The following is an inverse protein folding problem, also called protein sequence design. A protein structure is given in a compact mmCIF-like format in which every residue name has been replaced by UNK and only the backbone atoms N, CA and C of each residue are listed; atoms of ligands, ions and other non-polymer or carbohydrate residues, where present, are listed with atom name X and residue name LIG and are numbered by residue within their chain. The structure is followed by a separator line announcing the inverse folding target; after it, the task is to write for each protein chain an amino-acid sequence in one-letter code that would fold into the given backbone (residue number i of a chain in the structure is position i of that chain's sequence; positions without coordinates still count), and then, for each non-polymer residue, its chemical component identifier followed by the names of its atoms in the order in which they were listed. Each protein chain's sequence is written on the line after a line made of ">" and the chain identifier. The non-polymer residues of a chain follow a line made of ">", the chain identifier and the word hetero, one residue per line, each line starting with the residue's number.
data_IF_983437468304
#
_entry.id   IF_983437468304
#
_cell.length_a   1.000
_cell.length_b   1.000
_cell.length_c   1.000
_cell.angle_alpha   90.00
_cell.angle_beta   90.00
_cell.angle_gamma   90.00
#
_symmetry.space_group_name_H-M   'P 1'
#
loop_
_entity.id
_entity.type
_entity.pdbx_description
1 polymer ?
#
# COMPACT_ATOMS: atom_id res chain seq x y z
N UNK A 1 -20.66 15.12 5.31
CA UNK A 1 -20.02 15.82 5.91
C UNK A 1 -19.25 17.60 5.68
N UNK A 2 -19.55 18.41 6.35
CA UNK A 2 -18.58 19.76 5.77
C UNK A 2 -17.04 19.66 5.89
N UNK A 3 -16.44 19.60 4.80
CA UNK A 3 -15.13 20.06 5.10
C UNK A 3 -14.44 21.05 5.19
N UNK A 4 -14.37 21.68 6.61
CA UNK A 4 -14.29 22.64 7.50
C UNK A 4 -13.11 22.53 8.68
N UNK A 5 -12.25 23.59 8.32
CA UNK A 5 -10.51 22.79 10.02
C UNK A 5 -10.66 22.09 8.77
N UNK A 6 -10.13 21.65 8.04
CA UNK A 6 -9.25 20.01 7.89
C UNK A 6 -8.18 20.06 7.66
N UNK A 7 -7.18 19.46 7.91
CA UNK A 7 -5.39 19.78 8.41
C UNK A 7 -5.23 17.93 8.03
N UNK A 8 -3.47 18.64 7.26
CA UNK A 8 -2.40 17.49 6.67
C UNK A 8 -2.91 16.46 6.27
N UNK A 9 -3.18 16.75 5.14
CA UNK A 9 -4.15 15.91 3.75
C UNK A 9 -2.46 14.92 3.14
N UNK A 10 -2.72 13.63 3.39
CA UNK A 10 -2.05 12.71 2.33
C UNK A 10 -2.41 11.57 2.04
N UNK A 11 -1.77 11.76 0.90
CA UNK A 11 -2.47 10.84 -0.54
C UNK A 11 -2.47 9.45 0.12
N UNK A 12 -3.01 7.93 0.70
CA UNK A 12 -2.79 7.21 0.87
C UNK A 12 -3.18 5.95 -0.45
N UNK A 13 -1.78 5.10 -0.79
CA UNK A 13 -1.62 4.82 -2.27
C UNK A 13 -3.07 3.28 -2.34
N UNK A 14 -2.83 2.49 -0.98
CA UNK A 14 -3.25 1.55 -1.06
C UNK A 14 -4.92 1.51 -0.67
N UNK A 15 -5.59 2.10 0.05
CA UNK A 15 -6.71 2.75 -0.15
C UNK A 15 -7.31 3.32 -1.59
N UNK A 16 -6.65 4.01 -2.12
CA UNK A 16 -6.61 4.88 -3.23
C UNK A 16 -7.21 6.58 -2.68
N UNK A 17 -6.70 7.09 -0.82
CA UNK A 17 -7.81 7.78 -0.03
C UNK A 17 -6.89 9.09 -0.23
N UNK A 18 -7.49 10.46 -0.17
CA UNK A 18 -6.89 11.30 0.60
C UNK A 18 -7.04 11.01 2.63
N UNK A 19 -6.16 10.69 3.09
CA UNK A 19 -6.82 10.68 4.13
C UNK A 19 -6.38 12.34 5.03
N UNK A 20 -6.85 13.17 5.92
CA UNK A 20 -6.87 14.27 6.68
C UNK A 20 -6.92 14.18 7.86
N UNK A 21 -6.79 15.24 8.67
CA UNK A 21 -7.41 15.54 9.77
C UNK A 21 -8.17 16.26 9.98
N UNK A 22 -9.38 16.15 11.00
CA UNK A 22 -10.50 16.60 11.09
C UNK A 22 -10.64 16.64 12.98
N UNK A 23 -11.31 17.76 13.40
CA UNK A 23 -10.56 17.90 14.77
C UNK A 23 -9.89 16.92 15.61
N UNK A 24 -9.87 15.91 16.31
CA UNK A 24 -9.12 15.18 16.81
C UNK A 24 -9.05 13.34 16.40
N UNK A 25 -9.60 13.45 14.78
CA UNK A 25 -9.75 12.35 14.17
C UNK A 25 -9.05 12.41 12.85
N UNK A 26 -8.73 11.16 12.34
CA UNK A 26 -8.25 10.80 11.13
C UNK A 26 -9.35 10.47 10.42
N UNK A 27 -9.76 11.04 9.08
CA UNK A 27 -10.73 10.76 8.10
C UNK A 27 -9.95 10.62 6.82
N UNK A 28 -10.67 9.77 5.80
CA UNK A 28 -10.95 9.85 4.46
C UNK A 28 -11.91 10.12 3.58
N UNK A 29 -10.97 10.64 2.36
CA UNK A 29 -11.57 11.15 1.51
C UNK A 29 -11.52 10.27 -0.04
N UNK A 30 -12.35 9.43 -0.18
CA UNK A 30 -12.66 8.90 -0.81
C UNK A 30 -12.79 9.04 -2.83
N UNK A 31 -12.48 8.80 -4.14
CA UNK A 31 -12.45 9.51 -5.05
C UNK A 31 -13.80 9.61 -5.54
N UNK A 32 -14.91 9.28 -5.17
CA UNK A 32 -16.06 9.44 -4.91
C UNK A 32 -16.85 10.28 -4.08
N UNK A 33 -15.83 10.98 -3.41
CA UNK A 33 -15.98 12.40 -2.46
C UNK A 33 -16.86 11.85 -1.38
N UNK A 34 -16.56 10.86 -1.04
CA UNK A 34 -17.69 9.91 0.03
C UNK A 34 -16.04 10.33 1.55
N UNK A 35 -16.72 11.02 2.76
CA UNK A 35 -15.56 11.16 3.72
C UNK A 35 -16.49 10.33 5.09
N UNK A 36 -15.55 9.10 5.06
CA UNK A 36 -15.41 8.44 5.99
C UNK A 36 -14.35 8.42 7.22
N UNK A 37 -14.92 8.20 8.82
CA UNK A 37 -14.16 7.99 10.10
C UNK A 37 -13.23 6.73 9.41
N UNK A 38 -11.38 7.07 9.91
CA UNK A 38 -10.99 5.80 9.82
C UNK A 38 -10.35 5.67 11.09
N UNK A 39 -10.08 6.78 12.14
CA UNK A 39 -10.31 6.44 13.68
C UNK A 39 -10.41 7.70 14.77
N UNK A 40 -10.39 7.91 16.18
CA UNK A 40 -10.73 8.51 16.53
C UNK A 40 -11.90 9.24 16.60
N UNK A 41 -12.55 10.72 17.33
CA UNK A 41 -13.22 11.29 17.39
C UNK A 41 -13.76 12.79 16.83
N UNK A 42 -14.60 13.08 15.73
CA UNK A 42 -14.25 14.33 15.33
C UNK A 42 -15.11 15.53 16.22
N UNK A 43 -15.64 15.22 17.75
CA UNK A 43 -16.35 16.03 18.35
C UNK A 43 -15.48 16.54 19.59
N UNK A 44 -14.96 17.47 19.57
CA UNK A 44 -14.52 18.48 20.73
C UNK A 44 -14.96 17.94 22.53
N UNK A 45 -15.55 17.83 22.99
CA UNK A 45 -16.98 17.71 24.02
C UNK A 45 -16.32 16.66 25.07
N UNK A 46 -15.65 15.73 24.38
CA UNK A 46 -15.40 14.50 25.85
C UNK A 46 -13.91 15.21 26.48
N UNK A 47 -13.72 14.78 27.78
CA UNK A 47 -12.14 14.98 28.30
C UNK A 47 -10.95 14.49 27.23
N UNK A 48 -9.79 15.21 27.81
CA UNK A 48 -9.11 14.76 26.34
C UNK A 48 -8.06 13.93 26.94
N UNK A 49 -8.53 12.69 27.07
CA UNK A 49 -8.00 11.18 27.20
C UNK A 49 -7.17 10.37 25.62
N UNK A 50 -6.04 10.26 26.19
CA UNK A 50 -5.18 9.65 24.86
C UNK A 50 -5.36 8.61 24.86
N UNK A 51 -5.75 7.66 24.16
CA UNK A 51 -5.97 6.28 24.07
C UNK A 51 -6.07 4.98 22.72
N UNK A 52 -5.27 3.81 23.13
CA UNK A 52 -5.90 2.97 21.99
C UNK A 52 -6.79 2.33 21.84
N UNK A 53 -7.08 1.93 20.60
CA UNK A 53 -8.50 1.42 20.72
C UNK A 53 -8.45 1.67 18.98
N UNK A 54 -10.15 1.49 18.53
CA UNK A 54 -10.64 0.75 17.18
C UNK A 54 -11.71 1.71 16.84
N UNK A 55 -11.71 2.46 15.25
CA UNK A 55 -12.93 3.33 15.12
C UNK A 55 -12.64 5.09 16.37
N UNK A 56 -13.72 4.81 16.64
CA UNK A 56 -14.88 5.67 17.89
C UNK A 56 -14.05 5.49 19.17
N UNK A 57 -13.67 4.64 19.18
CA UNK A 57 -12.68 4.50 20.53
C UNK A 57 -11.82 4.96 20.82
N UNK A 58 -10.59 5.00 19.80
CA UNK A 58 -9.58 5.68 19.54
C UNK A 58 -9.33 6.97 20.05
N UNK A 59 -8.40 7.52 21.09
CA UNK A 59 -8.37 8.99 20.91
C UNK A 59 -7.18 9.30 21.05
N UNK A 60 -7.63 10.07 20.29
CA UNK A 60 -6.12 11.14 20.13
C UNK A 60 -6.02 12.62 21.11
N UNK A 61 -4.87 13.14 21.18
CA UNK A 61 -4.35 14.66 21.63
C UNK A 61 -4.66 15.26 20.00
N UNK A 62 -3.56 16.31 20.08
CA UNK A 62 -3.57 17.30 19.00
C UNK A 62 -2.66 16.41 18.11
N UNK A 63 -3.19 15.91 17.05
CA UNK A 63 -2.88 15.86 15.40
C UNK A 63 -1.90 16.82 15.26
N UNK A 64 -0.13 16.32 15.20
CA UNK A 64 0.31 17.42 13.99
C UNK A 64 1.40 17.04 12.65
N UNK A 65 0.93 15.48 12.41
CA UNK A 65 1.22 15.12 11.04
C UNK A 65 0.59 13.71 11.00
N UNK A 66 0.41 13.11 8.95
CA UNK A 66 0.02 11.55 9.28
C UNK A 66 1.18 11.44 8.11
N UNK A 67 1.63 10.41 8.04
CA UNK A 67 2.52 9.81 6.66
C UNK A 67 2.04 8.21 6.69
N UNK A 68 1.75 7.83 5.52
CA UNK A 68 0.88 6.96 5.04
C UNK A 68 2.02 5.92 4.76
N UNK A 69 2.03 4.81 5.25
CA UNK A 69 3.41 3.22 4.93
C UNK A 69 3.04 3.02 3.56
N UNK A 70 2.11 3.28 2.86
CA UNK A 70 1.68 2.33 1.47
C UNK A 70 1.24 1.32 1.47
N UNK A 71 1.04 0.54 3.01
CA UNK A 71 0.90 -0.79 2.94
C UNK A 71 -0.28 -1.06 3.71
N UNK A 72 -1.32 -0.25 3.91
CA UNK A 72 -2.83 -0.03 4.70
C UNK A 72 -2.69 0.46 6.00
N UNK A 73 -1.76 0.86 6.37
CA UNK A 73 -1.81 1.65 7.70
C UNK A 73 -1.35 3.59 7.53
N UNK A 74 -1.11 4.08 8.52
CA UNK A 74 -0.67 5.78 8.54
C UNK A 74 -0.48 5.66 9.82
N UNK A 75 1.10 6.49 9.87
CA UNK A 75 1.57 6.68 11.24
C UNK A 75 1.40 8.11 11.43
N UNK A 76 0.52 8.20 12.74
CA UNK A 76 0.03 9.60 13.46
C UNK A 76 0.74 9.82 14.41
N UNK A 77 1.18 11.64 14.36
CA UNK A 77 1.88 11.87 15.28
C UNK A 77 1.18 12.67 15.95
N UNK A 78 1.61 12.85 17.55
CA UNK A 78 0.89 13.97 18.42
C UNK A 78 1.79 14.42 19.34
N UNK A 79 1.94 15.32 19.67
CA UNK A 79 2.78 16.26 20.43
C UNK A 79 4.41 15.22 20.47
N UNK A 80 3.53 14.34 21.58
CA UNK A 80 4.95 13.41 22.10
C UNK A 80 4.54 12.34 22.09
N UNK A 81 4.11 11.70 21.32
CA UNK A 81 4.12 10.36 20.77
C UNK A 81 3.76 10.30 19.33
N UNK A 82 4.13 8.80 18.58
CA UNK A 82 3.46 8.48 17.03
C UNK A 82 2.87 7.43 17.85
N UNK A 83 1.51 7.06 17.00
CA UNK A 83 0.42 6.05 17.10
C UNK A 83 0.70 5.08 15.18
N UNK A 84 0.65 4.37 15.07
CA UNK A 84 0.23 3.68 13.46
C UNK A 84 -1.83 3.26 14.33
N UNK A 85 -1.62 3.44 12.96
CA UNK A 85 -3.60 3.80 12.52
C UNK A 85 -3.61 2.11 11.36
N UNK A 86 -4.21 1.77 11.76
CA UNK A 86 -4.56 0.46 10.24
C UNK A 86 -5.79 1.20 9.82
N UNK A 87 -5.92 1.21 8.32
CA UNK A 87 -7.24 1.80 7.96
C UNK A 87 -7.77 1.21 7.73
N UNK A 88 -8.06 -0.02 7.16
CA UNK A 88 -9.51 -0.99 7.29
C UNK A 88 -10.28 -1.15 8.42
N UNK A 89 -9.31 -1.41 9.88
CA UNK A 89 -10.23 -2.03 10.98
C UNK A 89 -9.98 -0.32 11.74
N UNK A 90 -9.36 0.42 11.38
CA UNK A 90 -9.49 1.96 12.74
C UNK A 90 -8.88 1.27 13.86
N UNK A 91 -8.44 0.44 13.86
CA UNK A 91 -7.00 0.14 15.07
C UNK A 91 -6.13 0.56 15.01
N UNK A 92 -5.97 1.25 16.45
CA UNK A 92 -4.79 2.31 16.63
C UNK A 92 -4.13 1.86 17.87
N UNK A 93 -2.69 1.64 17.64
CA UNK A 93 -1.99 1.42 18.36
C UNK A 93 -0.52 2.63 18.89
N UNK A 94 -0.16 2.28 19.94
CA UNK A 94 1.19 3.62 20.25
C UNK A 94 2.21 2.67 20.02
N UNK A 95 3.38 3.73 20.10
CA UNK A 95 4.56 3.08 19.29
C UNK A 95 5.45 3.44 20.97
N UNK A 96 5.88 2.42 21.59
CA UNK A 96 5.91 3.00 23.35
C UNK A 96 7.32 3.47 21.99
N UNK A 97 8.35 4.45 23.25
CA UNK A 97 10.10 5.06 22.52
C UNK A 97 9.48 5.58 21.73
N UNK A 98 8.57 6.50 21.34
CA UNK A 98 8.31 7.49 20.21
C UNK A 98 8.30 8.48 20.84
N UNK A 99 8.60 9.12 21.95
CA UNK A 99 8.19 10.29 22.45
C UNK A 99 9.41 10.85 22.10
N UNK A 100 9.95 12.44 21.79
CA UNK A 100 10.56 12.78 21.00
C UNK A 100 11.66 13.41 21.94
N UNK A 101 12.90 13.47 22.54
CA UNK A 101 13.91 14.21 23.61
C UNK A 101 13.36 15.35 24.67
N UNK A 102 13.53 16.16 23.37
CA UNK A 102 12.70 17.56 23.45
C UNK A 102 11.64 18.34 22.50
N UNK A 103 10.93 19.09 22.55
CA UNK A 103 9.82 19.56 21.91
C UNK A 103 8.65 18.49 21.64
N UNK A 104 7.96 19.17 20.74
CA UNK A 104 6.94 18.19 19.80
C UNK A 104 7.00 17.38 18.74
N UNK A 105 6.62 16.89 18.53
CA UNK A 105 6.60 16.51 16.44
C UNK A 105 5.80 17.09 15.95
N UNK A 106 6.42 17.72 14.71
CA UNK A 106 6.13 18.55 14.03
C UNK A 106 5.66 17.97 12.64
N UNK A 107 6.11 17.02 12.29
CA UNK A 107 6.18 16.32 10.85
C UNK A 107 6.44 15.31 10.74
N UNK A 108 5.76 14.07 10.16
CA UNK A 108 6.27 12.98 9.45
C UNK A 108 6.11 12.38 8.14
N UNK A 109 7.31 11.92 7.88
CA UNK A 109 7.08 11.48 6.67
C UNK A 109 7.27 9.83 6.31
N UNK A 110 7.30 9.29 5.34
CA UNK A 110 7.51 7.44 5.77
C UNK A 110 8.43 7.61 3.89
N UNK A 111 9.15 7.05 4.14
CA UNK A 111 10.03 6.69 2.41
C UNK A 111 9.52 4.55 2.38
N UNK A 112 8.99 4.77 1.34
CA UNK A 112 8.52 3.48 0.90
C UNK A 112 9.48 2.46 0.56
N UNK A 113 10.17 3.05 -0.29
CA UNK A 113 10.89 2.09 -0.61
C UNK A 113 12.60 1.79 0.49
N UNK A 114 12.62 2.51 1.49
CA UNK A 114 13.79 1.76 2.28
C UNK A 114 12.90 1.59 3.76
N UNK A 115 11.39 1.32 3.67
CA UNK A 115 10.74 0.96 5.22
C UNK A 115 11.22 1.99 5.88
N UNK A 116 11.55 3.14 5.57
CA UNK A 116 11.96 3.84 7.14
C UNK A 116 10.85 5.01 7.14
N UNK A 117 10.59 5.50 8.62
CA UNK A 117 9.56 6.42 9.12
C UNK A 117 10.75 7.47 9.46
N UNK A 118 10.29 8.50 9.23
CA UNK A 118 11.35 10.01 9.55
C UNK A 118 10.01 10.90 10.06
N UNK A 119 10.31 10.95 11.44
CA UNK A 119 9.64 12.33 12.14
C UNK A 119 11.03 13.66 12.47
N UNK A 120 10.04 14.45 12.47
CA UNK A 120 10.75 15.81 12.74
C UNK A 120 10.03 16.65 14.12
N UNK A 121 10.86 17.52 14.66
CA UNK A 121 10.43 18.09 15.50
C UNK A 121 10.91 19.80 14.78
N UNK A 122 10.57 20.80 15.44
CA UNK A 122 11.16 22.13 15.12
C UNK A 122 12.57 21.82 14.76
N UNK A 123 13.49 21.53 15.20
CA UNK A 123 15.10 21.52 14.82
C UNK A 123 15.66 20.45 14.66
N UNK A 124 15.32 19.72 14.31
CA UNK A 124 15.35 17.95 14.08
C UNK A 124 15.38 17.55 13.44
N UNK A 125 15.73 16.06 12.18
CA UNK A 125 14.98 15.21 11.84
C UNK A 125 15.59 14.07 12.66
N UNK A 126 14.78 12.84 12.15
CA UNK A 126 14.66 11.71 13.23
C UNK A 126 14.51 10.77 12.48
N UNK A 127 15.00 9.39 12.06
CA UNK A 127 14.56 8.23 12.00
C UNK A 127 14.16 7.39 13.26
N UNK A 128 12.88 6.65 12.94
CA UNK A 128 11.93 6.11 13.92
C UNK A 128 12.35 4.43 13.68
N UNK A 129 13.19 3.98 14.38
CA UNK A 129 13.39 2.52 13.71
C UNK A 129 12.19 1.70 14.88
N UNK A 130 11.28 0.76 14.12
CA UNK A 130 10.80 0.17 14.73
C UNK A 130 11.42 -1.12 15.14
N UNK A 131 11.70 -1.73 16.54
CA UNK A 131 12.38 -3.09 17.04
C UNK A 131 10.99 -4.09 17.57
N UNK A 132 11.09 -4.58 17.17
CA UNK A 132 10.15 -6.16 17.60
C UNK A 132 10.99 -6.57 18.81
N UNK A 133 10.36 -6.26 19.96
CA UNK A 133 11.10 -7.06 21.18
C UNK A 133 10.53 -8.31 21.62
N UNK A 134 11.36 -9.19 21.09
CA UNK A 134 11.20 -10.93 21.68
C UNK A 134 11.52 -11.24 23.14
N UNK A 135 10.15 -10.72 23.85
CA UNK A 135 9.84 -10.84 25.24
C UNK A 135 10.33 -12.46 25.21
N UNK A 136 11.41 -12.98 25.52
CA UNK A 136 11.44 -14.45 26.28
C UNK A 136 10.88 -14.51 27.44
N UNK A 137 9.71 -15.05 27.46
CA UNK A 137 8.65 -15.36 29.36
C UNK A 137 10.08 -16.18 29.90
N UNK A 138 11.16 -15.73 30.77
CA UNK A 138 11.66 -16.49 31.58
C UNK A 138 10.46 -16.86 32.88
N UNK A 139 10.40 -18.18 32.45
CA UNK A 139 9.81 -18.75 33.54
C UNK A 139 10.22 -17.98 35.56
N UNK A 140 10.02 -17.47 36.29
CA UNK A 140 10.62 -17.09 37.97
C UNK A 140 9.84 -17.64 38.44
N UNK A 141 10.11 -18.94 38.67
CA UNK A 141 9.52 -20.16 39.85
C UNK A 141 9.59 -19.52 41.53
N UNK A 142 8.54 -18.68 42.07
CA UNK A 142 8.23 -18.09 43.49
C UNK A 142 7.80 -19.37 44.41
N UNK A 143 8.56 -20.01 44.91
CA UNK A 143 8.91 -21.10 45.73
C UNK A 143 8.00 -20.05 47.46
N UNK A 144 6.82 -20.45 47.68
CA UNK A 144 6.69 -20.14 49.61
C UNK A 144 6.65 -21.30 50.21
N UNK A 145 7.51 -21.24 51.55
CA UNK A 145 8.37 -21.38 52.68
C UNK A 145 6.93 -23.16 52.90
N UNK A 146 5.76 -23.01 52.04
CA UNK A 146 5.15 -24.52 53.13
C UNK A 146 4.43 -25.25 51.78
N UNK A 147 5.63 -25.18 50.82
CA UNK A 147 5.61 -26.25 49.55
C UNK A 147 4.21 -26.33 49.03
N UNK A 148 3.37 -25.15 48.35
CA UNK A 148 2.55 -24.82 47.19
C UNK A 148 3.25 -24.56 46.34
N UNK A 149 3.17 -25.03 45.06
CA UNK A 149 3.19 -25.27 43.71
C UNK A 149 1.90 -24.11 43.40
N UNK A 150 2.40 -22.83 43.16
CA UNK A 150 0.85 -21.91 42.62
C UNK A 150 2.02 -21.42 40.75
N UNK A 151 1.29 -22.02 40.11
CA UNK A 151 1.36 -21.44 39.07
C UNK A 151 0.63 -20.27 38.51
N UNK A 152 0.85 -18.99 38.04
CA UNK A 152 0.22 -18.18 37.73
C UNK A 152 0.14 -18.03 36.41
N UNK A 153 -1.34 -17.89 35.48
CA UNK A 153 -1.42 -17.91 33.93
C UNK A 153 -0.55 -16.75 33.55
N UNK A 154 0.35 -16.71 33.27
CA UNK A 154 0.97 -15.71 32.22
C UNK A 154 0.14 -14.80 31.29
N UNK A 155 0.16 -13.61 31.45
CA UNK A 155 -0.44 -13.43 29.80
C UNK A 155 0.22 -13.51 28.82
N UNK A 156 -0.30 -13.25 27.65
CA UNK A 156 0.36 -13.41 25.91
C UNK A 156 1.24 -12.44 25.92
N UNK A 157 2.00 -13.08 25.84
CA UNK A 157 3.18 -12.25 25.62
C UNK A 157 3.41 -11.27 23.69
N UNK A 158 2.41 -10.72 23.85
CA UNK A 158 2.71 -9.97 22.41
C UNK A 158 4.03 -9.43 22.33
N UNK A 159 4.70 -9.68 21.14
CA UNK A 159 6.26 -8.76 21.19
C UNK A 159 5.81 -7.37 21.14
N UNK A 160 6.11 -6.12 22.18
CA UNK A 160 5.85 -5.49 21.48
C UNK A 160 6.94 -4.46 20.90
N UNK A 161 5.92 -3.56 19.84
CA UNK A 161 6.81 -2.87 18.95
C UNK A 161 7.65 -1.66 19.58
N UNK A 162 8.75 -1.48 19.88
CA UNK A 162 9.22 -0.52 20.55
C UNK A 162 9.99 0.14 19.62
N UNK A 163 9.81 1.64 19.33
CA UNK A 163 10.22 2.84 18.88
C UNK A 163 11.60 3.39 19.32
N UNK A 164 12.30 3.20 18.46
CA UNK A 164 13.78 4.04 19.02
C UNK A 164 14.10 5.38 18.05
N UNK A 165 13.78 6.36 18.74
CA UNK A 165 14.42 7.61 18.10
C UNK A 165 15.57 7.71 17.76
N UNK A 166 16.07 7.97 16.38
CA UNK A 166 17.73 8.38 16.54
C UNK A 166 17.12 9.85 15.07
N UNK A 167 18.52 10.26 16.08
CA UNK A 167 18.90 11.79 15.70
C UNK A 167 19.75 11.66 13.93
N UNK A 168 18.90 12.34 12.83
CA UNK A 168 20.14 11.65 11.67
C UNK A 168 20.05 13.12 10.98
N UNK A 169 19.69 14.30 11.33
CA UNK A 169 20.18 15.69 11.03
C UNK A 169 19.68 16.95 12.24
N UNK A 170 20.40 17.87 11.78
CA UNK A 170 19.70 19.09 12.88
C UNK A 170 20.39 18.71 14.45
N UNK A 171 19.53 19.41 15.07
CA UNK A 171 19.90 19.42 16.92
C UNK A 171 18.49 19.43 17.39
N UNK A 172 18.32 18.75 18.62
CA UNK A 172 17.14 19.04 19.57
C UNK A 172 17.12 20.39 20.32
N UNK A 173 18.06 21.14 20.36
CA UNK A 173 18.22 22.25 21.11
C UNK A 173 18.45 23.68 20.29
N UNK A 174 19.35 23.58 19.64
CA UNK A 174 19.98 24.62 18.77
C UNK A 174 19.33 24.51 17.30
N UNK A 175 18.23 25.81 17.38
CA UNK A 175 18.23 26.10 15.99
C UNK A 175 19.06 26.85 15.02
N UNK A 176 18.63 27.43 13.89
CA UNK A 176 20.14 28.19 12.86
C UNK A 176 19.52 28.14 11.89
N UNK A 177 20.19 28.13 10.81
CA UNK A 177 19.89 27.81 9.24
C UNK A 177 20.93 27.06 8.40
N UNK A 178 22.33 26.96 9.00
CA UNK A 178 23.55 26.58 7.95
C UNK A 178 22.98 25.19 7.92
N UNK A 179 23.97 24.97 6.13
CA UNK A 179 23.50 23.57 5.57
C UNK A 179 25.11 22.97 5.81
N UNK A 180 24.88 21.82 6.10
CA UNK A 180 25.90 20.84 6.70
C UNK A 180 26.09 19.26 6.32
N UNK A 181 26.18 18.77 7.21
CA UNK A 181 25.87 17.10 7.38
C UNK A 181 25.34 17.08 8.42
N UNK A 182 24.59 15.72 8.38
CA UNK A 182 23.75 15.29 9.74
C UNK A 182 23.12 16.33 10.54
N UNK A 183 23.93 16.23 11.55
CA UNK A 183 23.94 16.91 12.91
C UNK A 183 24.44 18.11 12.94
N UNK A 184 25.61 18.38 12.07
CA UNK A 184 26.10 19.79 11.64
C UNK A 184 24.64 20.71 11.06
N UNK A 185 23.93 20.34 10.10
CA UNK A 185 23.26 21.07 9.89
C UNK A 185 22.47 22.08 10.75
N UNK A 186 21.52 23.30 10.44
CA UNK A 186 20.86 23.58 11.26
C UNK A 186 19.40 24.36 10.96
N UNK A 187 18.05 23.76 11.67
CA UNK A 187 17.39 24.12 11.47
C UNK A 187 16.58 25.40 11.87
N UNK A 188 15.76 26.22 11.31
CA UNK A 188 15.22 27.33 11.78
C UNK A 188 13.60 27.25 12.29
N UNK A 189 12.69 26.29 11.75
CA UNK A 189 12.14 25.76 12.23
C UNK A 189 11.37 24.91 11.10
N UNK A 190 11.56 23.67 11.02
CA UNK A 190 10.89 22.69 10.56
C UNK A 190 9.03 22.62 10.36
N UNK A 191 8.58 22.95 8.99
CA UNK A 191 6.91 23.02 9.12
C UNK A 191 6.67 21.72 8.13
N UNK A 192 7.32 20.93 7.84
CA UNK A 192 6.72 20.00 7.10
C UNK A 192 8.36 18.65 6.38
N UNK A 193 7.96 17.46 6.08
CA UNK A 193 8.70 16.98 5.75
C UNK A 193 8.52 15.92 4.42
N UNK A 194 9.04 15.69 3.70
CA UNK A 194 8.42 14.66 2.92
C UNK A 194 9.69 13.79 2.16
N UNK A 195 9.63 12.39 2.11
CA UNK A 195 10.46 11.43 1.41
C UNK A 195 10.44 11.63 0.15
N UNK A 196 11.27 11.80 -0.65
CA UNK A 196 11.40 12.42 -2.01
C UNK A 196 12.10 11.09 -2.88
N UNK A 197 12.98 11.07 -4.00
CA UNK A 197 13.28 10.35 -4.80
C UNK A 197 14.33 10.54 -4.61
N UNK A 198 15.73 9.30 -4.81
CA UNK A 198 16.83 8.89 -4.66
C UNK A 198 17.20 8.81 -3.40
N UNK A 199 16.35 8.30 -2.14
CA UNK A 199 16.67 8.82 -0.87
C UNK A 199 16.82 10.16 -0.29
N UNK A 200 16.23 10.91 -0.98
CA UNK A 200 16.44 12.63 -0.48
C UNK A 200 15.25 12.65 0.66
N UNK A 201 15.29 13.58 1.36
CA UNK A 201 14.25 14.24 2.27
C UNK A 201 14.14 15.80 1.92
N UNK A 202 12.73 16.02 1.69
CA UNK A 202 12.55 17.39 1.38
C UNK A 202 11.86 18.25 2.44
N UNK A 203 12.30 19.42 2.64
CA UNK A 203 11.78 19.69 4.48
C UNK A 203 11.46 21.70 4.08
N UNK A 204 10.57 21.71 4.64
CA UNK A 204 10.14 22.99 4.19
C UNK A 204 10.67 23.31 5.98
N UNK A 205 11.52 24.22 5.65
CA UNK A 205 12.63 24.78 6.99
C UNK A 205 12.35 26.39 7.12
N UNK A 206 10.71 27.10 7.96
CA UNK A 206 10.11 28.48 7.86
C UNK A 206 9.97 28.88 6.42
N UNK A 207 10.97 29.60 6.22
CA UNK A 207 10.86 30.45 4.80
C UNK A 207 11.91 29.59 3.24
N UNK A 208 12.31 28.70 3.96
CA UNK A 208 13.14 27.66 2.69
C UNK A 208 12.73 26.27 2.54
N UNK A 209 13.06 25.79 1.08
CA UNK A 209 12.78 24.68 0.87
C UNK A 209 14.32 23.94 1.05
N UNK A 210 14.83 23.27 1.44
CA UNK A 210 15.95 22.41 2.06
C UNK A 210 15.96 21.03 0.96
N UNK A 211 16.71 20.20 1.00
CA UNK A 211 16.97 18.82 0.24
C UNK A 211 17.97 18.41 1.33
N UNK A 212 17.67 17.28 1.97
CA UNK A 212 18.44 16.22 2.64
C UNK A 212 18.90 15.49 1.58
N UNK A 213 20.29 14.76 1.22
CA UNK A 213 20.56 13.96 0.30
C UNK A 213 20.65 12.43 1.16
N UNK A 214 20.23 11.43 0.09
CA UNK A 214 21.03 10.09 0.43
C UNK A 214 21.93 10.21 1.73
N UNK A 215 22.78 10.65 1.37
CA UNK A 215 24.65 11.20 2.40
C UNK A 215 24.03 11.75 3.46
N UNK A 216 22.78 12.05 3.82
CA UNK A 216 22.86 13.17 5.26
C UNK A 216 23.10 14.50 4.81
N UNK A 217 23.87 15.25 3.86
CA UNK A 217 24.19 16.30 3.81
C UNK A 217 22.91 17.48 3.48
N UNK A 218 22.62 17.89 4.45
CA UNK A 218 21.47 19.14 4.01
C UNK A 218 21.77 20.35 3.95
N UNK A 219 20.99 21.05 2.05
CA UNK A 219 21.48 22.14 1.46
C UNK A 219 20.06 22.63 1.27
N UNK A 220 20.53 24.19 1.74
CA UNK A 220 19.39 24.52 0.64
C UNK A 220 18.66 25.05 -0.65
N UNK A 221 17.82 24.55 -1.17
CA UNK A 221 17.85 24.60 -2.43
C UNK A 221 16.91 26.16 -2.75
N UNK A 222 15.94 26.25 -2.18
CA UNK A 222 14.73 27.95 -2.01
C UNK A 222 15.00 28.49 -1.07
N UNK A 223 14.53 29.99 -1.24
CA UNK A 223 14.38 30.41 0.12
C UNK A 223 12.88 31.48 -0.23
N UNK A 224 12.65 32.38 0.69
CA UNK A 224 11.47 33.32 0.09
C UNK A 224 10.18 32.18 0.01
N UNK A 225 9.78 31.20 0.73
CA UNK A 225 8.26 30.66 0.52
C UNK A 225 7.32 31.28 1.83
N UNK A 226 6.30 30.99 1.75
CA UNK A 226 5.23 31.04 2.85
C UNK A 226 6.34 30.64 4.36
N UNK A 227 6.02 31.24 5.05
CA UNK A 227 5.82 30.91 6.46
C UNK A 227 5.11 30.77 7.80
N UNK A 228 4.16 30.25 7.11
CA UNK A 228 2.71 29.88 7.86
C UNK A 228 2.67 28.37 7.80
N UNK A 229 1.23 27.99 7.95
CA UNK A 229 1.13 26.11 7.94
C UNK A 229 0.80 26.13 6.82
N UNK A 230 2.33 25.26 6.21
CA UNK A 230 2.64 24.70 5.07
C UNK A 230 2.55 23.10 4.85
N UNK A 231 1.77 22.90 3.83
CA UNK A 231 2.00 21.04 3.67
C UNK A 231 2.96 20.96 2.19
N UNK A 232 3.38 19.70 1.88
CA UNK A 232 3.89 19.78 0.87
C UNK A 232 3.67 18.16 0.28
N UNK A 233 3.47 18.13 -1.33
CA UNK A 233 2.91 16.60 -2.01
C UNK A 233 3.87 16.78 -3.05
N UNK A 234 4.36 15.43 -3.14
CA UNK A 234 4.97 15.16 -4.60
C UNK A 234 3.51 15.03 -5.49
N UNK A 235 3.86 15.82 -7.09
CA UNK A 235 3.05 15.70 -7.73
C UNK A 235 3.85 14.27 -9.28
N UNK A 236 2.74 13.98 -9.75
CA UNK A 236 2.79 12.58 -11.01
C UNK A 236 3.74 13.30 -11.47
N UNK A 237 3.54 14.73 -12.06
CA UNK A 237 4.65 15.32 -12.91
C UNK A 237 5.78 15.14 -12.48
N UNK A 238 5.99 14.65 -11.29
CA UNK A 238 7.40 14.66 -10.80
C UNK A 238 7.51 16.51 -9.91
N UNK A 239 7.18 17.29 -9.75
CA UNK A 239 6.93 18.60 -9.47
C UNK A 239 6.86 18.44 -7.87
N UNK A 240 7.09 19.26 -7.09
CA UNK A 240 6.53 19.57 -5.79
C UNK A 240 5.51 20.74 -5.63
N UNK A 241 4.19 20.75 -4.78
CA UNK A 241 3.30 20.97 -4.56
C UNK A 241 3.40 21.79 -3.15
N UNK A 242 3.69 22.73 -3.06
CA UNK A 242 3.45 23.36 -1.97
C UNK A 242 2.29 24.35 -1.34
N UNK A 243 1.32 24.04 -0.55
CA UNK A 243 0.07 24.83 -0.39
C UNK A 243 0.69 25.04 1.52
N UNK A 244 0.01 26.60 1.54
CA UNK A 244 0.14 27.21 2.87
C UNK A 244 -0.96 28.22 2.99
N UNK A 245 -1.63 28.03 4.39
CA UNK A 245 -3.06 28.48 4.66
C UNK A 245 -3.06 30.04 4.14
N UNK A 246 -4.19 30.40 3.53
CA UNK A 246 -4.66 31.46 2.90
C UNK A 246 -4.15 31.80 1.94
N UNK A 247 -2.91 31.88 1.11
CA UNK A 247 -1.86 31.84 -0.13
C UNK A 247 -2.38 30.97 -1.31
N UNK A 248 -1.32 31.47 -2.40
CA UNK A 248 -1.71 30.33 -3.34
C UNK A 248 -0.76 29.44 -3.54
N UNK A 249 -1.28 28.06 -4.17
CA UNK A 249 -0.15 26.94 -4.32
C UNK A 249 0.78 27.28 -5.22
N UNK A 250 2.08 27.08 -4.66
CA UNK A 250 3.30 27.29 -5.26
C UNK A 250 3.84 25.91 -5.73
N UNK A 251 4.53 26.21 -7.05
CA UNK A 251 5.26 24.63 -7.82
C UNK A 251 6.65 24.87 -7.21
N UNK A 252 7.07 24.09 -6.74
CA UNK A 252 8.64 23.74 -7.15
C UNK A 252 9.11 23.12 -8.32
N UNK A 253 9.91 23.37 -9.19
CA UNK A 253 10.44 22.68 -10.42
C UNK A 253 11.91 22.77 -10.46
N UNK A 254 12.38 21.32 -10.81
CA UNK A 254 14.02 21.13 -10.53
C UNK A 254 13.91 19.59 -11.22
N UNK A 255 15.40 19.53 -11.35
CA UNK A 255 15.68 18.39 -12.12
C UNK A 255 15.98 17.36 -10.63
N UNK A 256 15.45 16.11 -11.51
CA UNK A 256 15.91 15.41 -10.40
C UNK A 256 14.44 15.00 -8.83
N UNK A 257 14.06 16.52 -8.69
CA UNK A 257 12.99 16.38 -7.56
C UNK A 257 11.74 15.30 -7.67
N UNK A 258 11.58 15.10 -9.05
CA UNK A 258 11.00 13.47 -9.48
C UNK A 258 11.40 13.03 -10.09
N UNK A 259 10.87 11.75 -10.51
CA UNK A 259 11.73 10.58 -11.09
C UNK A 259 11.61 10.77 -12.57
N UNK A 260 12.75 10.20 -12.88
CA UNK A 260 13.53 10.90 -14.40
C UNK A 260 12.97 10.81 -15.17
N UNK A 261 11.41 10.32 -15.49
CA UNK A 261 11.12 9.85 -17.01
C UNK A 261 9.66 9.84 -17.20
N UNK A 262 9.17 10.47 -18.36
CA UNK A 262 7.36 10.44 -18.05
C UNK A 262 6.76 9.12 -18.42
N UNK A 263 7.52 8.61 -18.84
CA UNK A 263 6.80 6.93 -18.49
C UNK A 263 7.40 6.19 -17.84
N UNK A 264 8.23 6.50 -16.11
CA UNK A 264 8.26 5.88 -15.43
C UNK A 264 8.11 7.00 -13.91
N UNK A 265 7.05 6.42 -13.63
CA UNK A 265 6.81 7.73 -12.12
C UNK A 265 5.56 8.94 -12.74
N UNK A 266 4.50 8.80 -12.89
CA UNK A 266 3.40 9.27 -12.81
C UNK A 266 2.64 8.85 -11.48
N UNK A 267 2.73 8.81 -10.12
CA UNK A 267 2.55 7.80 -9.17
C UNK A 267 3.51 6.85 -9.19
N UNK A 268 4.38 6.50 -8.60
CA UNK A 268 4.68 5.01 -8.65
C UNK A 268 3.49 4.09 -8.25
N UNK A 269 2.81 3.27 -9.15
CA UNK A 269 2.00 2.00 -8.48
C UNK A 269 2.56 1.10 -7.76
N UNK A 270 1.58 2.09 -6.46
CA UNK A 270 1.73 0.89 -4.89
C UNK A 270 2.16 -0.39 -5.60
N UNK A 271 2.76 -0.63 -4.62
CA UNK A 271 2.85 -2.32 -4.87
C UNK A 271 1.46 -3.31 -4.28
N UNK A 272 0.65 -2.72 -4.07
CA UNK A 272 -0.96 -3.21 -3.42
C UNK A 272 -1.65 -3.77 -4.40
N UNK A 273 -2.53 -4.30 -4.16
CA UNK A 273 -4.22 -5.22 -4.60
C UNK A 273 -5.09 -4.26 -5.34
N UNK A 274 -5.66 -4.79 -6.47
CA UNK A 274 -6.65 -3.45 -6.66
C UNK A 274 -7.51 -3.17 -6.20
N UNK A 275 -7.79 -2.51 -6.03
CA UNK A 275 -9.21 -1.34 -5.95
C UNK A 275 -10.54 -2.25 -5.56
N UNK A 276 -11.56 -1.97 -4.46
CA UNK A 276 -11.87 -2.72 -4.21
C UNK A 276 -13.61 -2.03 -4.45
N UNK A 277 -13.86 -0.82 -5.76
CA UNK A 277 -15.29 -0.77 -6.34
C UNK A 277 -14.88 -0.32 -7.98
N UNK A 278 -15.69 -0.46 -9.03
CA UNK A 278 -15.64 -0.34 -10.02
C UNK A 278 -15.41 1.29 -10.05
N UNK A 279 -14.35 1.62 -10.86
CA UNK A 279 -14.79 3.14 -11.42
C UNK A 279 -15.77 3.94 -11.73
N UNK A 280 -16.64 4.52 -12.34
CA UNK A 280 -18.01 4.84 -13.15
C UNK A 280 -17.63 5.25 -14.60
N UNK A 281 -16.15 5.07 -14.86
CA UNK A 281 -16.23 4.48 -15.96
C UNK A 281 -16.07 2.83 -16.34
N UNK A 282 -15.89 2.42 -15.38
CA UNK A 282 -15.75 1.06 -15.46
C UNK A 282 -17.47 0.33 -15.41
N UNK A 283 -18.25 1.17 -14.66
CA UNK A 283 -18.97 0.95 -14.34
C UNK A 283 -20.06 1.12 -15.27
N UNK A 284 -19.70 2.10 -16.43
CA UNK A 284 -20.63 2.35 -17.73
C UNK A 284 -20.01 1.38 -19.14
N UNK A 285 -18.79 1.26 -18.77
CA UNK A 285 -17.96 0.63 -19.67
C UNK A 285 -18.69 -1.50 -19.93
N UNK A 286 -18.32 -1.33 -18.41
CA UNK A 286 -18.98 -3.37 -17.87
C UNK A 286 -20.75 -3.21 -18.32
N UNK A 287 -21.07 -1.95 -18.41
CA UNK A 287 -22.56 -2.00 -18.90
C UNK A 287 -22.46 -1.90 -20.90
N UNK A 288 -22.10 -1.04 -21.19
CA UNK A 288 -21.46 -1.04 -22.52
C UNK A 288 -21.08 -2.33 -23.29
N UNK A 289 -20.00 -3.03 -22.66
CA UNK A 289 -19.90 -4.27 -22.96
C UNK A 289 -20.95 -5.67 -23.24
N UNK A 290 -21.31 -5.31 -22.05
CA UNK A 290 -22.46 -6.05 -21.50
C UNK A 290 -24.04 -6.31 -22.65
N UNK A 291 -23.63 -4.91 -23.26
CA UNK A 291 -25.05 -4.84 -24.43
C UNK A 291 -24.75 -5.62 -25.54
N UNK A 292 -24.86 -6.74 -25.52
CA UNK A 292 -24.72 -7.73 -27.07
C UNK A 292 -25.08 -7.46 -27.93
N UNK A 293 -24.69 -6.77 -29.33
CA UNK A 293 -25.57 -6.14 -30.05
C UNK A 293 -26.49 -7.05 -30.76
N UNK A 294 -27.73 -7.60 -30.60
CA UNK A 294 -28.64 -8.00 -31.56
C UNK A 294 -28.22 -7.38 -33.20
N UNK A 295 -27.41 -7.19 -33.46
CA UNK A 295 -27.16 -6.47 -35.08
C UNK A 295 -26.66 -5.46 -34.64
N UNK A 296 -25.67 -5.28 -35.62
CA UNK A 296 -24.49 -4.34 -35.40
C UNK A 296 -23.66 -4.34 -36.94
N UNK A 297 -23.54 -3.67 -38.16
CA UNK A 297 -22.85 -3.81 -39.26
C UNK A 297 -21.32 -3.96 -38.53
N UNK A 298 -20.96 -4.87 -39.97
CA UNK A 298 -19.56 -4.97 -39.96
C UNK A 298 -18.39 -3.31 -39.60
N UNK A 299 -17.51 -3.28 -39.02
CA UNK A 299 -16.59 -2.51 -38.59
C UNK A 299 -15.47 -2.89 -38.68
N UNK A 300 -14.12 -2.93 -39.17
CA UNK A 300 -13.01 -3.12 -39.95
C UNK A 300 -12.02 -3.02 -38.26
N UNK A 301 -12.06 -2.17 -36.94
CA UNK A 301 -11.58 -1.92 -36.43
C UNK A 301 -12.34 -3.18 -35.15
N UNK A 302 -12.96 -3.73 -34.89
CA UNK A 302 -13.39 -4.68 -33.94
C UNK A 302 -14.08 -5.90 -34.65
N UNK A 303 -13.51 -7.11 -33.67
CA UNK A 303 -13.58 -8.06 -33.60
C UNK A 303 -14.35 -8.68 -32.58
N UNK A 304 -15.09 -9.95 -33.01
CA UNK A 304 -15.68 -10.48 -32.31
C UNK A 304 -15.18 -11.97 -31.11
N UNK A 305 -15.27 -11.81 -30.49
CA UNK A 305 -14.55 -13.18 -29.28
C UNK A 305 -16.02 -13.79 -28.98
N UNK A 306 -15.59 -14.86 -28.95
CA UNK A 306 -16.57 -15.78 -28.48
C UNK A 306 -16.06 -16.83 -27.55
N UNK A 307 -16.72 -17.37 -26.19
CA UNK A 307 -16.38 -17.84 -24.77
C UNK A 307 -17.55 -19.11 -25.12
N UNK A 308 -16.91 -19.62 -23.96
CA UNK A 308 -17.04 -21.07 -23.82
C UNK A 308 -18.62 -21.83 -24.00
N UNK A 309 -19.32 -20.60 -23.58
CA UNK A 309 -20.74 -20.26 -22.89
C UNK A 309 -21.46 -20.25 -24.85
N UNK A 310 -20.83 -19.81 -25.52
CA UNK A 310 -20.91 -18.80 -26.53
C UNK A 310 -21.61 -17.56 -26.41
N UNK A 311 -21.13 -16.90 -25.30
CA UNK A 311 -21.21 -15.31 -24.93
C UNK A 311 -20.45 -14.98 -26.35
N UNK A 312 -20.50 -13.59 -26.32
CA UNK A 312 -19.93 -12.91 -27.67
C UNK A 312 -19.34 -11.30 -27.02
N UNK A 313 -18.51 -10.78 -27.16
CA UNK A 313 -17.85 -9.59 -26.75
C UNK A 313 -17.55 -9.23 -28.22
N UNK A 314 -18.21 -7.67 -28.70
CA UNK A 314 -17.32 -6.94 -29.32
C UNK A 314 -16.39 -6.17 -29.09
N UNK A 315 -14.83 -6.52 -29.18
CA UNK A 315 -13.74 -5.98 -28.98
C UNK A 315 -13.00 -5.17 -30.01
N UNK A 316 -12.33 -3.68 -29.48
CA UNK A 316 -11.68 -2.86 -30.87
C UNK A 316 -10.13 -3.98 -30.60
N UNK A 317 -9.72 -4.24 -31.86
CA UNK A 317 -8.39 -4.78 -32.22
C UNK A 317 -7.04 -3.72 -31.36
N UNK A 318 -7.09 -2.67 -31.83
CA UNK A 318 -6.05 -2.18 -30.78
C UNK A 318 -6.07 -2.49 -29.22
N UNK A 319 -6.79 -2.51 -28.50
CA UNK A 319 -7.08 -2.50 -27.08
C UNK A 319 -6.39 -3.92 -26.82
N UNK A 320 -7.14 -5.34 -27.60
CA UNK A 320 -6.75 -6.41 -27.57
C UNK A 320 -5.18 -6.56 -27.81
N UNK A 321 -4.75 -6.15 -28.68
CA UNK A 321 -3.34 -6.25 -29.27
C UNK A 321 -2.09 -5.08 -28.19
N UNK A 322 -2.76 -3.88 -27.69
CA UNK A 322 -1.96 -3.36 -26.95
C UNK A 322 -1.72 -3.52 -25.72
N UNK A 323 -2.63 -4.59 -25.09
CA UNK A 323 -2.90 -5.27 -23.33
C UNK A 323 -2.54 -6.93 -23.96
N UNK A 324 -2.18 -7.32 -24.58
CA UNK A 324 -2.23 -9.15 -25.38
C UNK A 324 -1.39 -9.43 -25.90
N UNK A 325 -0.08 -9.99 -25.66
CA UNK A 325 0.50 -10.87 -26.69
C UNK A 325 0.09 -11.83 -27.35
N UNK A 326 -0.68 -12.39 -26.78
CA UNK A 326 -1.79 -13.56 -27.79
C UNK A 326 -2.51 -12.93 -29.06
N UNK A 327 -3.29 -11.71 -28.25
CA UNK A 327 -4.07 -11.29 -29.25
C UNK A 327 -3.50 -10.27 -30.49
N UNK A 328 -1.88 -9.94 -29.97
CA UNK A 328 -1.06 -8.79 -30.86
C UNK A 328 -0.16 -10.69 -32.12
N UNK A 329 0.15 -11.83 -31.83
CA UNK A 329 0.08 -12.65 -32.77
C UNK A 329 -0.67 -12.70 -33.54
N UNK A 330 -2.47 -13.12 -32.52
CA UNK A 330 -3.49 -13.78 -33.60
C UNK A 330 -3.61 -12.52 -34.45
N UNK A 331 -4.01 -11.12 -33.97
CA UNK A 331 -4.63 -10.23 -35.31
C UNK A 331 -3.63 -9.49 -35.75
N UNK A 332 -2.34 -9.18 -35.82
CA UNK A 332 -1.52 -8.79 -36.29
C UNK A 332 -0.93 -9.12 -37.56
N UNK A 333 -1.21 -8.89 -38.77
CA UNK A 333 -0.23 -9.45 -39.81
C UNK A 333 1.50 -9.75 -40.06
N UNK A 334 1.74 -10.74 -39.70
CA UNK A 334 3.13 -11.45 -39.86
C UNK A 334 3.06 -12.03 -38.27
N UNK A 335 2.37 -12.25 -37.03
CA UNK A 335 2.33 -12.11 -35.64
C UNK A 335 2.23 -13.71 -35.65
N UNK A 336 1.97 -14.86 -37.06
CA UNK A 336 2.65 -16.04 -36.69
C UNK A 336 0.91 -17.11 -36.82
N UNK A 337 0.21 -16.61 -36.66
CA UNK A 337 -1.46 -17.38 -37.19
C UNK A 337 -2.17 -16.65 -38.31
N UNK A 338 -2.85 -17.31 -39.32
CA UNK A 338 -3.44 -17.26 -40.03
C UNK A 338 -4.88 -16.02 -40.57
N UNK A 339 -4.91 -16.01 -38.94
CA UNK A 339 -6.52 -15.22 -38.58
C UNK A 339 -6.11 -13.64 -38.62
N UNK A 340 -5.10 -13.23 -39.06
CA UNK A 340 -4.84 -11.87 -39.10
C UNK A 340 -6.23 -10.69 -39.57
N UNK A 341 -7.07 -11.32 -40.19
CA UNK A 341 -7.82 -10.83 -40.73
C UNK A 341 -9.58 -11.62 -40.36
N UNK A 342 -9.39 -12.34 -39.24
CA UNK A 342 -10.55 -13.45 -38.65
C UNK A 342 -11.47 -12.20 -37.92
N UNK A 343 -13.31 -12.05 -38.57
CA UNK A 343 -13.75 -11.47 -37.87
C UNK A 343 -13.98 -11.66 -36.28
N UNK A 344 -14.12 -13.21 -36.46
CA UNK A 344 -14.18 -13.99 -34.95
C UNK A 344 -13.01 -14.68 -34.77
N UNK A 345 -12.68 -14.49 -33.05
CA UNK A 345 -12.11 -15.36 -32.09
C UNK A 345 -12.41 -16.54 -32.05
N UNK A 346 -12.39 -16.98 -31.55
CA UNK A 346 -12.46 -18.26 -30.34
C UNK A 346 -11.64 -18.52 -29.22
N UNK A 347 -12.24 -18.54 -28.20
CA UNK A 347 -11.66 -18.56 -27.06
C UNK A 347 -12.49 -19.92 -25.68
N UNK A 348 -12.30 -20.92 -26.59
CA UNK A 348 -13.71 -22.25 -25.70
C UNK A 348 -12.88 -22.12 -24.78
N UNK A 349 -11.84 -21.99 -23.84
CA UNK A 349 -11.52 -22.28 -22.27
C UNK A 349 -11.81 -20.83 -21.64
N UNK A 350 -12.09 -19.72 -21.89
CA UNK A 350 -11.95 -18.49 -21.35
C UNK A 350 -13.26 -18.32 -20.38
N UNK A 351 -13.49 -18.42 -19.39
CA UNK A 351 -14.64 -18.24 -18.18
C UNK A 351 -15.31 -16.47 -18.80
N UNK A 352 -16.51 -16.69 -19.14
CA UNK A 352 -16.84 -14.88 -20.16
C UNK A 352 -16.98 -14.09 -18.76
N UNK A 353 -16.82 -14.07 -17.72
CA UNK A 353 -17.22 -13.56 -16.49
C UNK A 353 -15.83 -13.09 -16.18
N UNK A 354 -14.65 -13.96 -15.91
CA UNK A 354 -13.41 -13.41 -16.06
C UNK A 354 -12.83 -12.70 -17.14
N UNK A 355 -13.55 -13.00 -18.74
CA UNK A 355 -12.82 -12.72 -19.92
C UNK A 355 -13.38 -10.88 -19.62
N UNK A 356 -14.35 -11.00 -19.21
CA UNK A 356 -15.21 -9.50 -19.51
C UNK A 356 -14.35 -8.67 -18.59
N UNK A 357 -14.07 -8.68 -17.35
CA UNK A 357 -13.14 -8.01 -16.38
C UNK A 357 -11.93 -7.87 -17.11
N UNK A 358 -11.31 -8.66 -17.20
CA UNK A 358 -9.37 -8.60 -18.44
C UNK A 358 -9.80 -7.57 -19.26
N UNK A 359 -10.89 -7.98 -20.11
CA UNK A 359 -11.33 -6.88 -21.38
C UNK A 359 -11.49 -5.53 -21.18
N UNK A 360 -12.22 -5.60 -19.68
CA UNK A 360 -12.41 -4.38 -19.01
C UNK A 360 -11.20 -3.71 -18.79
N UNK A 361 -10.10 -4.23 -17.71
CA UNK A 361 -9.05 -3.84 -17.76
C UNK A 361 -7.86 -3.34 -19.26
N UNK A 362 -7.93 -4.41 -20.34
CA UNK A 362 -7.37 -3.65 -21.62
C UNK A 362 -8.07 -2.59 -21.92
N UNK A 363 -9.13 -1.75 -21.78
CA UNK A 363 -9.47 -0.46 -22.31
C UNK A 363 -9.37 0.61 -20.89
N UNK A 364 -9.21 0.28 -19.90
CA UNK A 364 -9.01 0.95 -18.65
C UNK A 364 -7.93 1.07 -17.97
N UNK A 365 -6.97 0.57 -18.02
CA UNK A 365 -6.04 0.01 -17.77
C UNK A 365 -5.96 -0.48 -15.96
N UNK A 366 -7.66 -0.40 -15.43
CA UNK A 366 -7.88 -0.71 -14.32
C UNK A 366 -8.06 -1.69 -13.76
N UNK A 367 -7.31 -3.02 -13.08
CA UNK A 367 -7.82 -3.93 -12.96
C UNK A 367 -8.83 -4.28 -11.62
N UNK A 368 -10.32 -4.64 -11.47
CA UNK A 368 -11.30 -4.92 -10.90
C UNK A 368 -12.16 -6.43 -10.98
N UNK A 369 -12.51 -6.68 -10.18
CA UNK A 369 -13.26 -8.41 -10.72
C UNK A 369 -13.93 -8.52 -8.74
N UNK A 370 -14.86 -9.49 -8.96
CA UNK A 370 -15.03 -10.70 -7.49
C UNK A 370 -13.80 -11.50 -7.59
N UNK A 371 -13.76 -11.60 -6.10
CA UNK A 371 -12.73 -12.40 -5.53
C UNK A 371 -13.35 -13.90 -5.88
N UNK A 372 -14.03 -14.28 -6.26
CA UNK A 372 -14.40 -16.09 -6.80
C UNK A 372 -13.40 -15.79 -8.20
N UNK A 373 -13.83 -14.98 -8.74
CA UNK A 373 -13.34 -15.39 -10.38
C UNK A 373 -11.60 -14.91 -10.33
N UNK A 374 -10.85 -14.73 -9.40
CA UNK A 374 -9.31 -14.05 -9.46
C UNK A 374 -8.88 -15.20 -9.72
N UNK A 375 -8.98 -16.51 -9.23
CA UNK A 375 -7.99 -17.70 -9.61
C UNK A 375 -8.14 -18.24 -11.49
N UNK A 376 -9.67 -17.70 -11.56
CA UNK A 376 -9.59 -18.32 -13.30
C UNK A 376 -9.33 -17.08 -13.96
N UNK A 377 -9.28 -16.04 -13.39
CA UNK A 377 -8.73 -14.87 -14.53
C UNK A 377 -7.36 -14.67 -14.18
N UNK A 378 -6.48 -15.01 -13.40
CA UNK A 378 -5.18 -15.33 -13.25
C UNK A 378 -4.76 -16.22 -14.04
N UNK A 379 -5.68 -17.32 -14.35
CA UNK A 379 -5.13 -18.40 -15.52
C UNK A 379 -5.43 -18.08 -16.68
N UNK A 380 -6.65 -17.24 -17.24
CA UNK A 380 -6.81 -16.82 -17.88
C UNK A 380 -5.94 -15.55 -18.63
N UNK A 381 -5.28 -14.33 -17.71
CA UNK A 381 -4.39 -13.97 -18.00
C UNK A 381 -3.43 -14.61 -18.34
N UNK A 382 -2.62 -15.30 -17.99
CA UNK A 382 -1.27 -15.76 -18.07
C UNK A 382 -1.31 -16.38 -19.70
N UNK A 383 -2.65 -17.07 -19.89
CA UNK A 383 -2.65 -18.09 -21.45
C UNK A 383 -3.22 -16.28 -22.55
N UNK A 384 -3.66 -15.50 -21.55
CA UNK A 384 -3.45 -14.30 -22.83
C UNK A 384 -2.42 -13.51 -22.98
N UNK A 385 -1.49 -14.36 -22.25
CA UNK A 385 -0.05 -13.07 -22.15
C UNK A 385 -0.64 -11.65 -21.82
N UNK A 386 -1.17 -11.69 -20.97
CA UNK A 386 -1.00 -10.19 -20.43
C UNK A 386 -0.21 -9.43 -19.81
N UNK A 387 -0.14 -7.95 -19.73
CA UNK A 387 1.49 -7.64 -18.91
C UNK A 387 1.79 -7.98 -17.57
N UNK A 388 2.96 -8.16 -17.54
CA UNK A 388 3.86 -8.37 -16.56
C UNK A 388 3.10 -7.86 -15.32
N UNK A 389 2.67 -6.49 -15.38
CA UNK A 389 1.85 -5.43 -14.29
C UNK A 389 0.46 -6.41 -13.89
N UNK A 390 -0.39 -6.77 -15.35
CA UNK A 390 -1.62 -7.29 -14.73
C UNK A 390 -1.23 -8.39 -14.15
N UNK A 391 -0.46 -9.24 -14.65
CA UNK A 391 0.13 -10.53 -13.60
C UNK A 391 0.15 -10.60 -12.77
N UNK A 392 1.23 -9.94 -11.77
CA UNK A 392 1.81 -9.06 -10.63
C UNK A 392 0.68 -8.59 -10.04
N UNK A 393 -0.68 -7.96 -10.54
CA UNK A 393 -1.33 -7.24 -9.78
C UNK A 393 -2.56 -8.73 -9.33
N UNK A 394 -2.38 -9.42 -10.09
CA UNK A 394 -3.75 -10.47 -9.70
C UNK A 394 -2.78 -11.46 -8.66
N UNK A 395 -1.55 -11.69 -9.11
CA UNK A 395 -1.10 -12.61 -8.23
C UNK A 395 -0.85 -11.94 -6.59
N UNK A 396 -0.78 -10.52 -6.48
CA UNK A 396 -0.83 -10.14 -5.19
C UNK A 396 -1.86 -9.74 -4.14
N UNK A 397 -2.88 -9.87 -5.29
CA UNK A 397 -4.60 -9.84 -4.89
C UNK A 397 -5.12 -11.27 -4.39
N UNK A 398 -4.35 -12.22 -4.95
CA UNK A 398 -4.58 -13.67 -4.91
C UNK A 398 -3.85 -13.63 -3.35
N UNK A 399 -2.62 -13.68 -3.19
CA UNK A 399 -2.32 -13.74 -1.55
C UNK A 399 -2.75 -12.81 -0.70
N UNK A 400 -3.10 -12.15 -0.92
CA UNK A 400 -3.55 -10.95 -0.28
C UNK A 400 -5.14 -11.48 0.76
N UNK A 401 -6.04 -12.19 -0.15
CA UNK A 401 -7.11 -13.29 0.27
C UNK A 401 -6.68 -14.66 0.99
N UNK A 402 -5.44 -14.73 0.69
CA UNK A 402 -4.51 -16.32 1.80
C UNK A 402 -5.40 -16.19 2.94
N UNK A 403 -5.83 -16.79 3.51
CA UNK A 403 -6.28 -17.28 4.64
C UNK A 403 -5.67 -18.37 5.58
N UNK A 404 -5.40 -18.53 6.86
CA UNK A 404 -4.72 -19.08 7.29
C UNK A 404 -5.56 -20.85 7.02
N UNK A 405 -7.03 -21.11 6.67
CA UNK A 405 -7.31 -22.48 6.32
C UNK A 405 -7.36 -22.25 5.03
N UNK A 406 -6.65 -21.47 3.80
CA UNK A 406 -7.40 -21.59 2.54
C UNK A 406 -5.72 -22.09 2.04
N UNK A 407 -4.62 -22.09 2.88
CA UNK A 407 -2.91 -21.38 2.40
C UNK A 407 -2.78 -22.91 1.55
N UNK A 408 -2.97 -24.02 2.27
CA UNK A 408 -3.03 -25.57 1.69
C UNK A 408 -3.53 -25.52 0.24
N UNK A 409 -5.18 -25.40 0.08
CA UNK A 409 -5.84 -24.83 -0.77
C UNK A 409 -5.06 -24.69 -2.50
N UNK A 410 -4.52 -23.03 -1.89
CA UNK A 410 -4.09 -22.48 -2.86
C UNK A 410 -2.61 -22.56 -3.63
N UNK A 411 -1.65 -23.08 -2.52
CA UNK A 411 -0.47 -23.94 -2.32
C UNK A 411 -0.49 -25.09 -3.52
N UNK A 412 -1.58 -26.14 -3.06
CA UNK A 412 -2.11 -27.15 -4.21
C UNK A 412 -2.71 -26.58 -5.86
N UNK A 413 -3.31 -25.48 -5.07
CA UNK A 413 -3.50 -24.88 -7.33
C UNK A 413 -2.62 -24.29 -7.46
N UNK A 414 -1.37 -23.47 -7.15
CA UNK A 414 -0.49 -23.13 -7.53
C UNK A 414 0.33 -23.57 -8.03
N UNK A 415 0.58 -24.96 -7.75
CA UNK A 415 1.61 -26.08 -8.07
C UNK A 415 1.14 -26.63 -9.35
N UNK A 416 -0.50 -27.26 -8.96
CA UNK A 416 -0.98 -27.69 -10.66
C UNK A 416 -1.03 -26.89 -11.54
N UNK A 417 -0.99 -25.61 -11.38
CA UNK A 417 -1.36 -24.44 -12.74
C UNK A 417 -0.03 -23.98 -13.10
N UNK A 418 0.84 -24.74 -12.50
CA UNK A 418 2.25 -24.05 -12.47
C UNK A 418 2.89 -22.74 -12.03
N UNK A 419 1.94 -22.03 -11.49
CA UNK A 419 2.58 -20.29 -10.72
C UNK A 419 3.82 -20.25 -10.05
N UNK A 420 4.89 -20.64 -10.96
CA UNK A 420 6.00 -20.53 -9.95
C UNK A 420 6.63 -19.69 -9.51
N UNK A 421 5.99 -18.16 -9.46
CA UNK A 421 6.13 -16.62 -8.99
C UNK A 421 5.35 -17.17 -7.64
N UNK A 422 4.54 -17.38 -7.07
CA UNK A 422 3.27 -17.86 -6.53
C UNK A 422 3.80 -18.59 -5.14
N UNK A 423 4.70 -19.71 -5.59
CA UNK A 423 4.58 -20.97 -4.61
C UNK A 423 5.81 -20.69 -3.70
N UNK A 424 6.36 -19.41 -3.65
CA UNK A 424 7.75 -19.01 -2.72
C UNK A 424 6.68 -18.31 -1.72
N UNK A 425 5.51 -17.43 -1.99
CA UNK A 425 5.34 -16.27 -1.70
C UNK A 425 3.96 -17.05 -0.40
N UNK A 426 3.43 -18.40 -1.03
CA UNK A 426 2.45 -18.94 -0.71
C UNK A 426 3.01 -19.73 0.37
N UNK A 427 4.31 -20.49 0.40
CA UNK A 427 5.28 -20.93 1.12
C UNK A 427 5.39 -20.33 2.41
N UNK A 428 5.74 -18.90 2.33
CA UNK A 428 5.85 -18.20 3.18
C UNK A 428 5.34 -18.03 4.57
N UNK A 429 3.70 -17.83 3.81
CA UNK A 429 2.87 -17.50 4.60
C UNK A 429 2.05 -18.43 5.27
N UNK A 430 2.59 -19.88 4.66
CA UNK A 430 2.32 -21.00 5.45
C UNK A 430 2.98 -21.13 7.23
N UNK A 431 4.59 -20.90 6.59
CA UNK A 431 5.15 -20.87 7.37
C UNK A 431 5.22 -19.73 8.55
N UNK A 432 4.47 -18.54 8.34
CA UNK A 432 4.55 -17.55 9.32
C UNK A 432 3.12 -17.86 9.68
N UNK A 433 2.01 -18.79 9.51
CA UNK A 433 0.66 -18.72 10.52
C UNK A 433 0.69 -20.36 11.07
N UNK A 434 2.10 -20.68 10.79
CA UNK A 434 1.92 -22.21 11.47
C UNK A 434 0.70 -22.50 13.01
N UNK A 435 1.12 -21.61 13.53
CA UNK A 435 -0.09 -21.92 15.50
C UNK A 435 -1.44 -21.55 14.53
N UNK A 436 -1.49 -21.13 13.54
CA UNK A 436 -3.08 -20.49 13.55
C UNK A 436 -3.94 -21.77 12.20
N UNK A 437 -2.99 -22.48 11.58
CA UNK A 437 -3.72 -22.92 10.26
C UNK A 437 -3.98 -24.55 11.19
N UNK A 438 -5.21 -24.57 11.16
CA UNK A 438 -6.21 -26.17 11.39
C UNK A 438 -5.48 -26.59 9.94
N UNK A 439 -4.43 -27.79 9.98
CA UNK A 439 -4.21 -28.55 8.69
C UNK A 439 -5.57 -29.09 8.25
N UNK A 440 -6.36 -28.57 7.32
CA UNK A 440 -7.38 -29.58 6.24
C UNK A 440 -6.55 -30.88 6.24
N UNK A 441 -7.29 -32.03 7.10
CA UNK A 441 -6.66 -33.41 6.75
C UNK A 441 -6.58 -33.58 4.68
N UNK A 442 -7.94 -33.27 4.48
CA UNK A 442 -7.76 -33.58 2.75
C UNK A 442 -7.28 -33.32 1.96
N UNK A 443 -6.64 -31.45 2.15
CA UNK A 443 -5.88 -31.04 1.42
C UNK A 443 -4.33 -31.04 1.75
N UNK A 444 -3.92 -31.78 2.61
CA UNK A 444 -2.95 -32.67 3.12
C UNK A 444 -2.75 -33.25 2.26
N UNK A 445 -3.59 -34.12 2.60
CA UNK A 445 -3.52 -35.66 1.40
C UNK A 445 -3.56 -35.52 0.32
N UNK A 446 -4.08 -34.86 -0.11
CA UNK A 446 -4.38 -33.91 -2.13
C UNK A 446 -2.77 -33.79 -2.17
N UNK A 447 -2.06 -32.64 -1.05
CA UNK A 447 -0.91 -32.13 -1.40
C UNK A 447 0.11 -33.63 -1.31
N UNK A 448 0.11 -34.28 -0.59
CA UNK A 448 1.11 -35.64 -0.39
C UNK A 448 0.97 -36.64 -1.78
N UNK A 449 -0.14 -36.75 -2.38
CA UNK A 449 -0.84 -37.41 -3.30
C UNK A 449 -0.21 -37.19 -4.53
N UNK A 450 -0.70 -35.25 -5.08
CA UNK A 450 -0.60 -34.62 -6.01
C UNK A 450 1.16 -34.31 -6.24
N UNK A 451 1.90 -33.65 -5.13
CA UNK A 451 2.69 -32.82 -5.33
C UNK A 451 3.39 -33.31 -4.04
N UNK A 452 4.16 -34.45 -4.21
CA UNK A 452 5.24 -34.97 -2.92
C UNK A 452 6.52 -34.13 -3.37
N UNK A 453 7.35 -33.86 -4.25
CA UNK A 453 8.26 -32.96 -3.53
C UNK A 453 8.07 -31.60 -3.70
N UNK A 454 6.67 -30.61 -3.70
CA UNK A 454 6.71 -29.78 -3.01
C UNK A 454 6.71 -30.04 -1.18
N UNK A 455 5.74 -31.06 -0.84
CA UNK A 455 5.60 -31.51 0.21
C UNK A 455 7.44 -31.56 0.64
N UNK A 456 8.53 -32.43 0.18
CA UNK A 456 9.52 -32.85 0.88
C UNK A 456 10.41 -31.44 0.85
N UNK A 457 9.87 -30.41 0.44
CA UNK A 457 10.94 -28.97 0.47
C UNK A 457 10.62 -28.14 1.25
N UNK A 458 8.55 -28.17 1.78
CA UNK A 458 7.89 -27.81 3.10
C UNK A 458 8.18 -28.47 4.18
N UNK A 459 8.73 -29.60 4.02
CA UNK A 459 9.52 -30.73 5.33
C UNK A 459 10.69 -30.53 5.77
N UNK A 460 11.41 -30.58 4.26
CA UNK A 460 12.81 -29.50 4.71
C UNK A 460 13.06 -28.14 4.89
N UNK A 461 12.19 -26.98 4.81
CA UNK A 461 11.87 -26.06 5.18
C UNK A 461 11.36 -25.76 6.78
N UNK A 462 10.46 -26.61 7.18
CA UNK A 462 9.86 -26.91 8.81
C UNK A 462 11.02 -27.50 9.77
N UNK A 463 11.79 -27.93 8.69
CA UNK A 463 13.05 -28.94 10.03
C UNK A 463 14.13 -27.58 10.34
N UNK A 464 14.47 -26.95 9.11
CA UNK A 464 15.67 -25.84 8.87
C UNK A 464 15.58 -24.59 9.99
N UNK A 465 14.39 -24.44 9.89
CA UNK A 465 13.21 -23.21 10.72
C UNK A 465 13.34 -23.71 12.12
N UNK A 466 14.46 -22.74 13.40
CA UNK A 466 13.96 -22.97 14.42
C UNK A 466 12.81 -22.27 15.41
#
# INVERSE_FOLDING_TARGET
>A
MELTYVRYPVYEPTSNCVLFVKGYAVCSLDSNNVVDLVAGNIYTQETICSGDGSLEDARFSTITALAPDGKGSVYVAEAERIRKVDILSGQVTTLPGSTPPTGSWTGLSYDDDTDELFATTASAICRIDLITLTTTAASAHVSDSNGGERTTPMDTAAGELEAKVNLVAGDWQATGNTDGPGTKARFTRITAILAGVHRQLYILDHDKFRIMSARGYVSTALTGLPTDQCSIAALPSGELAVGAKGSRLTIIRGAQLGPSSPTSGGIKASHSAPRQRPSAALSKLHRTLLLCAAGADVNPATVNIHTCDGTVFVAYRSALVSHSQYFEKLLVPGGGFADSGAEDVKLPDADPAAFQWLLAYMYTGELYMPDELLRTAVLLADRLLMPQDCMGQLQKWLLAKVTPGSVLSDLLWAEQHGMTSLLPQLKLRLLWQRKSVVLGEEDLRQLIVRCPCLVADLIRELVVMP
#
